data_IF_001951068495
#
_entry.id   IF_001951068495
#
_cell.length_a   1.000
_cell.length_b   1.000
_cell.length_c   1.000
_cell.angle_alpha   90.00
_cell.angle_beta   90.00
_cell.angle_gamma   90.00
#
_symmetry.space_group_name_H-M   'P 1'
#
loop_
_entity.id
_entity.type
_entity.pdbx_description
1 polymer ?
#
# COMPACT_ATOMS: atom_id res chain seq x y z
N UNK A 1 -11.17 -8.87 -21.37
CA UNK A 1 -10.70 -7.86 -21.46
C UNK A 1 -11.89 -6.53 -21.44
N UNK A 2 -12.14 -5.88 -20.99
CA UNK A 2 -13.51 -4.65 -20.77
C UNK A 2 -13.48 -3.54 -21.80
N UNK A 3 -14.05 -3.20 -22.81
CA UNK A 3 -13.83 -1.90 -23.34
C UNK A 3 -14.32 -0.91 -23.20
N UNK A 4 -14.21 0.42 -23.05
CA UNK A 4 -14.96 1.59 -22.63
C UNK A 4 -16.75 1.68 -22.68
N UNK A 5 -17.04 1.09 -24.01
CA UNK A 5 -18.07 0.30 -24.95
C UNK A 5 -19.06 -0.09 -23.50
N UNK A 6 -18.10 -1.68 -23.07
CA UNK A 6 -18.80 -2.53 -22.19
C UNK A 6 -18.89 -1.39 -21.02
N UNK A 7 -17.94 -0.42 -20.00
CA UNK A 7 -17.66 0.38 -19.13
C UNK A 7 -19.39 1.22 -19.35
N UNK A 8 -19.69 2.07 -20.49
CA UNK A 8 -20.79 2.98 -21.05
C UNK A 8 -21.92 1.90 -20.27
N UNK A 9 -21.87 0.97 -20.97
CA UNK A 9 -23.44 -0.16 -21.00
C UNK A 9 -23.62 -0.90 -19.75
N UNK A 10 -22.55 -0.83 -18.78
CA UNK A 10 -22.54 -1.62 -18.03
C UNK A 10 -23.12 -0.54 -16.88
N UNK A 11 -22.72 0.81 -16.75
CA UNK A 11 -23.39 2.05 -16.29
C UNK A 11 -24.09 2.77 -16.50
N UNK A 12 -24.84 2.25 -17.48
CA UNK A 12 -26.43 2.72 -17.91
C UNK A 12 -25.82 3.99 -18.64
N UNK A 13 -24.79 4.07 -19.11
CA UNK A 13 -24.72 6.21 -19.86
C UNK A 13 -24.29 5.96 -21.09
N UNK A 14 -24.64 7.10 -22.04
CA UNK A 14 -23.64 6.94 -22.94
C UNK A 14 -22.68 6.97 -23.32
N UNK A 15 -22.04 6.28 -24.71
CA UNK A 15 -20.17 6.24 -25.07
C UNK A 15 -20.32 7.98 -24.96
N UNK A 16 -20.66 8.95 -25.32
CA UNK A 16 -20.27 9.80 -25.27
C UNK A 16 -20.21 11.29 -24.15
N UNK A 17 -21.01 10.72 -22.85
CA UNK A 17 -21.15 10.82 -21.80
C UNK A 17 -19.99 10.26 -21.37
N UNK A 18 -19.32 9.01 -20.93
CA UNK A 18 -18.36 8.09 -20.85
C UNK A 18 -17.16 9.13 -21.48
N UNK A 19 -17.11 9.47 -22.75
CA UNK A 19 -15.67 9.79 -22.77
C UNK A 19 -15.62 11.57 -22.57
N UNK A 20 -16.64 12.04 -22.24
CA UNK A 20 -16.67 13.60 -21.84
C UNK A 20 -15.98 13.55 -20.65
N UNK A 21 -15.89 12.54 -19.58
CA UNK A 21 -15.54 12.62 -18.39
C UNK A 21 -14.15 11.94 -18.41
N UNK A 22 -13.97 10.96 -19.48
CA UNK A 22 -12.83 10.40 -19.53
C UNK A 22 -12.48 10.49 -20.81
N UNK A 23 -11.28 10.90 -21.04
CA UNK A 23 -10.88 11.01 -22.48
C UNK A 23 -10.15 9.26 -22.85
N UNK A 24 -9.78 8.75 -21.78
CA UNK A 24 -9.42 7.25 -22.53
C UNK A 24 -9.71 6.29 -21.24
N UNK A 25 -9.72 4.60 -21.43
CA UNK A 25 -9.49 4.21 -19.90
C UNK A 25 -8.28 4.11 -19.05
N UNK A 26 -7.46 4.73 -19.72
CA UNK A 26 -5.76 5.32 -18.83
C UNK A 26 -6.75 6.39 -17.93
N UNK A 27 -7.36 6.98 -18.11
CA UNK A 27 -7.78 8.02 -17.42
C UNK A 27 -8.59 7.92 -16.77
N UNK A 28 -9.54 7.45 -16.78
CA UNK A 28 -10.72 6.62 -16.02
C UNK A 28 -9.95 5.63 -14.76
N UNK A 29 -9.41 4.79 -15.18
CA UNK A 29 -8.27 4.20 -14.10
C UNK A 29 -7.19 5.00 -13.33
N UNK A 30 -7.03 5.80 -13.68
CA UNK A 30 -6.37 6.65 -12.90
C UNK A 30 -6.89 7.57 -11.68
N UNK A 31 -8.10 7.80 -12.46
CA UNK A 31 -9.41 8.67 -11.59
C UNK A 31 -9.56 7.49 -10.41
N UNK A 32 -9.50 6.48 -10.53
CA UNK A 32 -10.43 5.38 -10.29
C UNK A 32 -9.38 4.82 -9.21
N UNK A 33 -8.12 4.48 -9.18
CA UNK A 33 -6.86 4.63 -8.66
C UNK A 33 -6.75 5.34 -7.42
N UNK A 34 -6.92 6.52 -7.90
CA UNK A 34 -6.83 7.71 -6.51
C UNK A 34 -8.27 7.81 -5.96
N UNK A 35 -8.92 7.74 -6.50
CA UNK A 35 -10.14 7.30 -5.18
C UNK A 35 -10.12 6.60 -4.43
N UNK A 36 -9.94 5.05 -4.78
CA UNK A 36 -9.42 3.80 -4.19
C UNK A 36 -8.70 4.38 -3.07
N UNK A 37 -7.34 4.67 -3.16
CA UNK A 37 -6.04 5.03 -2.24
C UNK A 37 -7.07 6.03 -1.19
N UNK A 38 -7.51 6.77 -1.70
CA UNK A 38 -8.19 8.10 -0.52
C UNK A 38 -9.03 7.16 0.04
N UNK A 39 -9.81 6.24 -0.35
CA UNK A 39 -11.12 5.75 1.00
C UNK A 39 -10.59 5.22 1.17
N UNK A 40 -9.35 4.01 0.77
CA UNK A 40 -8.65 3.04 2.14
C UNK A 40 -7.76 3.57 2.97
N UNK A 41 -7.47 5.01 2.17
CA UNK A 41 -6.59 5.94 3.54
C UNK A 41 -7.72 6.27 4.46
N UNK A 42 -8.82 7.00 3.84
CA UNK A 42 -10.38 7.27 4.99
C UNK A 42 -10.91 6.23 5.95
N UNK A 43 -10.74 4.84 5.36
CA UNK A 43 -10.87 3.43 6.47
C UNK A 43 -9.97 3.11 7.36
N UNK A 44 -8.81 3.62 6.80
CA UNK A 44 -7.81 3.54 7.41
C UNK A 44 -7.83 4.00 9.31
N UNK A 45 -7.71 2.70 10.43
CA UNK A 45 -8.30 2.58 11.90
C UNK A 45 -7.30 3.77 11.97
N UNK A 46 -7.73 4.68 12.90
CA UNK A 46 -6.82 6.06 13.33
C UNK A 46 -5.95 5.12 14.66
N UNK A 47 -4.20 6.09 14.75
CA UNK A 47 -3.84 5.90 15.37
C UNK A 47 -4.05 5.28 16.41
N UNK A 48 -4.09 4.83 17.28
CA UNK A 48 -4.24 4.61 18.89
C UNK A 48 -3.50 5.46 19.55
N UNK A 49 -4.32 6.10 20.68
CA UNK A 49 -4.05 6.82 21.49
C UNK A 49 -2.72 6.90 22.47
N UNK A 50 -2.26 5.16 22.77
CA UNK A 50 -1.21 4.81 23.52
C UNK A 50 0.26 5.46 22.66
N UNK A 51 0.83 5.78 23.06
CA UNK A 51 2.46 5.76 22.41
C UNK A 51 2.95 4.85 22.52
N UNK A 52 3.46 4.44 21.17
CA UNK A 52 4.54 3.32 21.02
C UNK A 52 6.04 3.36 22.15
N UNK A 53 5.76 2.05 22.79
CA UNK A 53 6.96 2.55 24.07
C UNK A 53 8.85 2.13 23.32
N UNK A 54 8.51 1.86 22.23
CA UNK A 54 10.15 1.32 21.36
C UNK A 54 9.30 1.16 19.12
N UNK A 55 10.88 1.31 18.73
CA UNK A 55 10.41 1.15 17.14
C UNK A 55 10.22 -0.09 17.22
N UNK A 56 10.20 -1.51 17.58
CA UNK A 56 9.29 -2.54 17.20
C UNK A 56 8.34 -2.68 17.55
N UNK A 57 7.88 -1.76 18.94
CA UNK A 57 5.94 -1.62 18.47
C UNK A 57 5.91 -0.65 17.58
N UNK A 58 6.26 0.10 17.64
CA UNK A 58 6.15 1.19 16.08
C UNK A 58 5.77 0.48 14.91
N UNK A 59 6.78 -0.46 14.40
CA UNK A 59 7.00 -1.51 13.22
C UNK A 59 6.00 -2.20 13.18
N UNK A 60 5.69 -3.02 14.64
CA UNK A 60 4.87 -3.82 14.65
C UNK A 60 3.35 -3.64 14.38
N UNK A 61 2.86 -2.26 14.80
CA UNK A 61 1.52 -1.54 14.82
C UNK A 61 1.29 -1.32 13.53
N UNK A 62 2.35 -0.60 12.77
CA UNK A 62 2.21 -0.35 11.47
C UNK A 62 2.52 -1.48 10.60
N UNK A 63 2.84 -2.17 10.32
CA UNK A 63 2.70 -3.60 9.70
C UNK A 63 1.57 -4.27 9.87
N UNK A 64 1.16 -4.30 11.09
CA UNK A 64 -0.11 -5.27 11.36
C UNK A 64 -1.14 -4.23 10.02
N UNK A 65 -1.65 -2.91 10.38
CA UNK A 65 -2.61 -2.41 9.62
C UNK A 65 -2.13 -2.20 8.15
N UNK A 66 -0.88 -2.70 7.62
CA UNK A 66 -0.36 -2.95 5.97
C UNK A 66 -1.24 -4.14 5.58
N UNK A 67 -0.52 -5.80 6.60
CA UNK A 67 -0.81 -6.93 6.63
C UNK A 67 -2.40 -7.08 6.27
N UNK A 68 -3.46 -6.33 7.26
CA UNK A 68 -5.00 -5.98 7.43
C UNK A 68 -5.19 -5.59 6.44
N UNK A 69 -5.03 -4.41 5.63
CA UNK A 69 -4.70 -3.86 4.36
C UNK A 69 -4.84 -4.89 3.06
N UNK A 70 -3.76 -5.68 3.10
CA UNK A 70 -3.72 -6.74 1.98
C UNK A 70 -4.67 -7.79 2.34
N UNK A 71 -5.03 -8.17 3.24
CA UNK A 71 -6.57 -8.92 3.79
C UNK A 71 -7.76 -8.69 3.01
N UNK A 72 -8.17 -7.14 2.96
CA UNK A 72 -9.08 -6.82 2.26
C UNK A 72 -9.71 -7.43 0.63
N UNK A 73 -10.91 -7.52 0.69
CA UNK A 73 -10.77 -8.16 -0.68
C UNK A 73 -10.79 -7.57 -1.66
N UNK A 74 -11.40 -5.92 -1.24
CA UNK A 74 -11.65 -5.04 -2.52
C UNK A 74 -9.97 -4.54 -2.99
N UNK A 75 -9.21 -4.70 -1.79
CA UNK A 75 -7.40 -4.32 -2.03
C UNK A 75 -7.38 -5.28 -2.76
N UNK A 76 -7.49 -6.25 -2.37
CA UNK A 76 -6.47 -8.11 -3.52
C UNK A 76 -7.50 -7.88 -4.82
N UNK A 77 -8.77 -7.67 -4.96
CA UNK A 77 -9.16 -7.73 -6.12
C UNK A 77 -8.93 -6.56 -7.26
N UNK A 78 -8.49 -5.39 -6.92
CA UNK A 78 -7.91 -4.22 -7.30
C UNK A 78 -6.38 -4.32 -7.68
N UNK A 79 -5.81 -4.74 -7.15
CA UNK A 79 -4.06 -5.12 -6.90
C UNK A 79 -3.58 -6.09 -8.36
N UNK A 80 -4.93 -7.15 -7.81
CA UNK A 80 -5.05 -8.23 -8.63
C UNK A 80 -4.84 -8.15 -10.16
N UNK A 81 -6.23 -7.13 -10.53
CA UNK A 81 -6.64 -6.46 -11.51
C UNK A 81 -5.97 -5.73 -12.17
N UNK A 82 -5.23 -4.85 -11.33
CA UNK A 82 -3.84 -3.80 -12.17
C UNK A 82 -2.24 -4.61 -12.41
N UNK A 83 -2.58 -5.89 -11.15
CA UNK A 83 -1.61 -6.93 -12.31
C UNK A 83 -1.76 -7.51 -13.50
N UNK A 84 -2.90 -7.81 -13.23
CA UNK A 84 -3.36 -8.63 -14.93
C UNK A 84 -3.60 -8.06 -16.32
N UNK A 85 -3.63 -5.97 -15.85
CA UNK A 85 -3.54 -5.47 -16.39
C UNK A 85 -2.26 -4.77 -17.38
N UNK A 86 -1.42 -4.96 -16.26
CA UNK A 86 0.11 -4.15 -16.56
C UNK A 86 0.72 -4.66 -17.97
N UNK A 87 -0.09 -6.00 -18.53
CA UNK A 87 1.13 -6.26 -19.45
C UNK A 87 0.43 -4.90 -20.78
N UNK A 88 -0.77 -4.95 -20.66
CA UNK A 88 -1.66 -3.77 -21.41
C UNK A 88 -1.55 -2.10 -21.47
N UNK A 89 -1.37 -2.09 -20.05
CA UNK A 89 -1.35 -0.52 -19.75
C UNK A 89 0.08 -0.65 -18.01
N UNK A 90 1.31 -0.77 -18.51
CA UNK A 90 2.43 -0.80 -18.06
C UNK A 90 2.52 0.74 -17.06
N UNK A 91 2.54 1.54 -17.79
CA UNK A 91 2.56 2.89 -17.42
C UNK A 91 1.38 2.88 -16.32
N UNK A 92 0.43 2.42 -16.04
CA UNK A 92 -0.67 2.68 -15.17
C UNK A 92 -0.40 1.81 -13.85
N UNK A 93 -0.01 0.63 -14.36
CA UNK A 93 0.66 0.04 -13.33
C UNK A 93 1.89 0.25 -12.27
N UNK A 94 2.30 0.49 -13.25
CA UNK A 94 3.87 1.20 -12.86
C UNK A 94 3.56 2.73 -11.72
N UNK A 95 2.70 3.26 -12.08
CA UNK A 95 2.27 5.03 -11.61
C UNK A 95 1.55 4.30 -10.08
N UNK A 96 0.31 3.53 -10.13
CA UNK A 96 0.25 3.25 -9.04
C UNK A 96 0.66 2.64 -8.15
N UNK A 97 2.00 1.38 -9.13
CA UNK A 97 2.27 0.49 -7.52
C UNK A 97 3.38 1.58 -6.80
N UNK A 98 4.02 2.82 -7.96
CA UNK A 98 4.82 3.62 -7.09
C UNK A 98 4.05 4.57 -6.07
N UNK A 99 2.97 5.24 -6.64
CA UNK A 99 1.98 6.04 -5.59
C UNK A 99 1.68 5.40 -4.65
N UNK A 100 1.25 4.04 -4.70
CA UNK A 100 0.78 3.49 -3.60
C UNK A 100 2.07 3.01 -2.70
N UNK A 101 3.12 2.48 -3.34
CA UNK A 101 4.36 2.17 -2.12
C UNK A 101 4.91 3.86 -1.46
N UNK A 102 5.23 4.69 -2.44
CA UNK A 102 5.80 5.68 -1.89
C UNK A 102 5.02 6.43 -1.05
N UNK A 103 3.69 6.26 -0.87
CA UNK A 103 2.51 7.20 0.84
C UNK A 103 3.12 6.19 1.49
N UNK A 104 2.77 4.72 1.17
CA UNK A 104 2.92 4.05 2.79
C UNK A 104 4.82 4.50 3.23
N UNK A 105 5.84 4.77 2.44
CA UNK A 105 6.87 5.06 2.89
C UNK A 105 6.57 6.25 3.69
N UNK A 106 6.42 7.16 3.17
CA UNK A 106 6.57 8.55 3.58
C UNK A 106 5.47 8.42 4.36
N UNK A 107 4.25 8.01 4.82
CA UNK A 107 3.46 8.16 6.23
C UNK A 107 4.34 7.38 7.64
N UNK A 108 4.98 6.10 7.02
CA UNK A 108 5.72 5.56 8.11
C UNK A 108 7.20 6.40 8.35
N UNK A 109 7.94 7.16 7.28
CA UNK A 109 9.13 7.85 7.30
C UNK A 109 8.66 9.00 9.27
N UNK A 110 7.72 9.41 8.53
CA UNK A 110 6.83 10.60 9.25
C UNK A 110 6.60 9.90 10.77
N UNK A 111 6.21 8.57 10.88
CA UNK A 111 5.49 7.88 12.12
C UNK A 111 7.36 8.00 13.01
N UNK A 112 8.31 7.70 12.28
CA UNK A 112 9.52 7.18 12.50
C UNK A 112 10.47 8.63 13.15
N UNK A 113 10.25 9.46 12.42
CA UNK A 113 10.71 10.96 12.65
C UNK A 113 10.34 11.33 14.19
N UNK A 114 9.09 11.35 14.05
CA UNK A 114 8.16 11.63 15.16
C UNK A 114 8.74 11.07 16.36
N UNK A 115 8.55 9.97 16.38
CA UNK A 115 9.15 8.98 17.63
C UNK A 115 10.59 9.23 17.76
N UNK A 116 11.35 9.56 16.79
CA UNK A 116 12.95 9.71 17.67
C UNK A 116 12.85 10.90 17.85
N UNK A 117 12.35 12.12 17.68
CA UNK A 117 12.20 13.67 18.14
C UNK A 117 11.76 13.30 19.61
N UNK A 118 10.51 12.77 19.92
CA UNK A 118 9.62 12.28 20.98
C UNK A 118 10.33 11.45 22.08
N UNK A 119 11.28 10.08 21.76
CA UNK A 119 11.36 9.02 22.36
C UNK A 119 13.30 8.87 22.32
N UNK A 120 14.03 9.80 22.27
CA UNK A 120 15.21 9.53 22.25
C UNK A 120 15.77 8.91 21.74
N UNK A 121 15.49 8.23 20.51
CA UNK A 121 15.99 6.72 19.77
C UNK A 121 16.56 7.66 18.42
N UNK A 122 17.69 7.73 18.30
CA UNK A 122 18.40 8.44 17.39
C UNK A 122 18.12 7.45 15.58
N UNK A 123 17.58 7.80 15.20
CA UNK A 123 17.37 7.29 13.93
C UNK A 123 18.65 7.88 12.55
N UNK A 124 19.11 7.35 12.25
CA UNK A 124 20.22 7.81 11.35
C UNK A 124 19.79 8.09 9.42
N UNK A 125 18.50 7.45 9.89
CA UNK A 125 17.93 7.03 8.11
C UNK A 125 16.85 6.79 8.38
N UNK A 126 16.02 7.70 8.57
CA UNK A 126 14.44 7.13 9.04
C UNK A 126 13.84 6.67 8.01
N UNK A 127 14.03 7.48 6.39
CA UNK A 127 13.24 7.28 5.32
C UNK A 127 13.73 5.87 4.76
N UNK A 128 15.20 5.46 5.00
CA UNK A 128 15.53 4.11 4.40
C UNK A 128 14.90 2.71 5.53
N UNK A 129 15.09 2.88 6.24
CA UNK A 129 14.43 2.06 7.46
C UNK A 129 12.79 1.65 7.01
N UNK A 130 11.84 2.76 6.78
CA UNK A 130 10.71 2.86 5.99
C UNK A 130 10.65 2.28 4.46
N UNK A 131 11.55 2.66 3.93
CA UNK A 131 11.55 1.80 2.48
C UNK A 131 12.14 0.27 2.54
N UNK A 132 12.89 -0.12 3.29
CA UNK A 132 13.19 -1.46 3.37
C UNK A 132 11.63 -2.04 3.72
N UNK A 133 11.63 -1.61 5.30
CA UNK A 133 10.09 -2.30 5.67
C UNK A 133 8.90 -2.27 4.73
N UNK A 134 8.78 -1.41 4.18
CA UNK A 134 7.52 -1.29 3.32
C UNK A 134 7.26 -2.17 2.19
N UNK A 135 9.16 -1.99 1.43
CA UNK A 135 9.20 -2.50 0.11
C UNK A 135 9.52 -4.73 0.53
N UNK A 136 10.05 -4.56 1.85
CA UNK A 136 9.77 -6.19 1.97
C UNK A 136 8.27 -6.90 2.59
N UNK A 137 7.88 -5.65 3.17
CA UNK A 137 5.93 -6.67 2.87
C UNK A 137 5.63 -6.47 1.41
N UNK A 138 5.07 -5.40 0.85
CA UNK A 138 4.67 -4.93 -0.38
C UNK A 138 5.69 -6.14 -1.46
N UNK A 139 6.31 -6.47 -1.53
CA UNK A 139 7.53 -7.26 -2.47
C UNK A 139 6.86 -8.84 -2.31
N UNK A 140 6.63 -9.09 -0.80
CA UNK A 140 6.00 -10.24 -0.37
C UNK A 140 4.69 -10.79 -0.69
N UNK A 141 3.96 -9.38 -0.58
CA UNK A 141 3.09 -9.87 -1.26
C UNK A 141 2.17 -9.79 -2.12
N UNK A 142 2.72 -8.93 -3.27
CA UNK A 142 3.17 -9.41 -5.09
C UNK A 142 4.06 -10.40 -4.88
N UNK A 143 4.86 -10.90 -4.47
CA UNK A 143 5.56 -12.15 -4.69
C UNK A 143 4.43 -13.64 -5.20
N UNK A 144 3.30 -12.83 -4.17
CA UNK A 144 2.24 -14.53 -3.83
C UNK A 144 0.84 -14.05 -4.81
N UNK A 145 1.28 -12.90 -5.63
CA UNK A 145 0.20 -12.71 -6.54
C UNK A 145 -0.97 -11.92 -6.64
N UNK A 146 -0.59 -11.37 -5.08
CA UNK A 146 -1.92 -10.32 -4.54
C UNK A 146 -2.69 -11.15 -3.49
N UNK A 147 -2.68 -12.40 -3.60
CA UNK A 147 -3.16 -13.60 -3.18
C UNK A 147 -3.60 -13.15 -1.65
N UNK A 148 -4.98 -13.67 -0.99
CA UNK A 148 -5.14 -13.61 0.34
C UNK A 148 -4.10 -14.21 1.48
N UNK A 149 -3.33 -13.93 2.37
CA UNK A 149 -3.28 -14.02 3.21
C UNK A 149 -3.28 -14.55 4.93
N UNK A 150 -2.87 -15.77 5.13
CA UNK A 150 -3.81 -15.79 6.38
C UNK A 150 -3.43 -15.03 7.46
N UNK A 151 -4.45 -14.44 8.49
CA UNK A 151 -3.69 -13.35 9.38
C UNK A 151 -2.45 -14.28 10.15
N UNK A 152 -2.58 -15.30 10.68
CA UNK A 152 -0.91 -16.04 11.09
C UNK A 152 0.37 -16.21 10.56
N UNK A 153 0.36 -16.48 8.98
CA UNK A 153 1.55 -16.08 8.05
C UNK A 153 1.71 -14.77 8.22
N UNK A 154 0.90 -13.60 8.14
CA UNK A 154 0.94 -12.04 8.14
C UNK A 154 1.77 -11.91 9.21
N UNK A 155 1.64 -12.17 10.13
CA UNK A 155 1.96 -11.57 11.74
C UNK A 155 3.33 -12.40 11.58
N UNK A 156 3.53 -13.87 11.14
CA UNK A 156 5.00 -14.05 10.98
C UNK A 156 5.56 -13.83 10.54
N UNK A 157 5.94 -13.30 9.62
CA UNK A 157 6.39 -12.38 8.18
C UNK A 157 6.87 -11.41 9.00
N UNK A 158 5.37 -10.85 9.29
CA UNK A 158 6.27 -8.74 10.05
C UNK A 158 7.34 -9.30 11.25
N UNK A 159 6.91 -10.19 12.44
CA UNK A 159 7.65 -10.29 12.84
C UNK A 159 9.10 -11.05 13.15
N UNK A 160 9.36 -11.26 11.94
CA UNK A 160 10.57 -11.92 11.16
C UNK A 160 11.53 -10.62 10.92
N UNK A 161 10.29 -9.88 9.82
CA UNK A 161 10.85 -8.57 9.34
C UNK A 161 11.77 -7.77 10.50
N UNK A 162 10.88 -7.50 10.86
CA UNK A 162 10.86 -6.70 12.62
C UNK A 162 12.47 -7.29 13.12
N UNK A 163 12.24 -8.40 13.50
CA UNK A 163 13.86 -9.03 14.18
C UNK A 163 14.59 -9.11 13.10
N UNK A 164 14.80 -9.30 11.81
CA UNK A 164 15.80 -8.48 10.33
C UNK A 164 16.35 -7.29 11.23
N UNK A 165 15.21 -6.01 10.65
CA UNK A 165 15.46 -5.01 10.69
C UNK A 165 16.51 -4.26 11.97
N UNK A 166 15.76 -4.86 13.42
CA UNK A 166 16.43 -4.22 14.85
C UNK A 166 17.30 -5.61 15.15
N UNK A 167 17.62 -6.82 14.75
CA UNK A 167 18.49 -7.52 15.17
C UNK A 167 19.77 -7.06 13.63
N UNK A 168 19.58 -6.25 13.02
CA UNK A 168 20.82 -5.76 12.13
C UNK A 168 21.43 -4.52 12.24
N UNK A 169 20.79 -4.23 13.83
CA UNK A 169 21.71 -2.83 14.46
C UNK A 169 22.88 -2.80 14.66
N UNK A 170 23.87 -3.95 14.21
CA UNK A 170 25.13 -3.94 13.95
C UNK A 170 25.76 -3.73 12.51
N UNK A 171 24.62 -2.96 11.88
CA UNK A 171 25.51 -2.80 10.45
C UNK A 171 24.67 -1.58 9.97
N UNK A 172 24.36 -0.37 10.97
CA UNK A 172 23.84 0.80 9.95
C UNK A 172 24.42 1.76 11.76
#
# INVERSE_FOLDING_TARGET
MTSMEAIATDAGISKGTLYTRFSSKNELFRQLIAERLQAWEDKAPGIAEQPDANLFDLLYRRGSLIIEAFRDKEVQAFSHLLFSESRHFPELAEDFRKDSHDRLVDELTNEIERFSKEGGWPTTDARGAALIFVSALTGWWAHLGYADIPKKDGEVYLARLIAVLTGGRAAF
#
